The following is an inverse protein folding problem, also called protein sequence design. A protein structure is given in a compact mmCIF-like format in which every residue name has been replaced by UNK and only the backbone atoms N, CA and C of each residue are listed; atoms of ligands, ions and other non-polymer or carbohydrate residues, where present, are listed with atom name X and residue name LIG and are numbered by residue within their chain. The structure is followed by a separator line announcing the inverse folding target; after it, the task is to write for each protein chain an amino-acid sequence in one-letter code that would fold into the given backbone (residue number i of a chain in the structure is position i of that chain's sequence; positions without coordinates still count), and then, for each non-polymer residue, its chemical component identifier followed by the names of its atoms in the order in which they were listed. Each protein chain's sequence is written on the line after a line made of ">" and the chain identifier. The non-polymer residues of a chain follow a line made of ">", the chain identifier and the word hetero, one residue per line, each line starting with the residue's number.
data_IF_510409718600
#
_entry.id   IF_510409718600
#
_cell.length_a   1.000
_cell.length_b   1.000
_cell.length_c   1.000
_cell.angle_alpha   90.00
_cell.angle_beta   90.00
_cell.angle_gamma   90.00
#
_symmetry.space_group_name_H-M   'P 1'
#
loop_
_entity.id
_entity.type
_entity.pdbx_description
1 polymer ?
#
# COMPACT_ATOMS: atom_id res chain seq x y z
N UNK A 1 20.96 -48.44 32.17
CA UNK A 1 22.25 -48.42 33.08
C UNK A 1 23.05 -47.36 33.12
N UNK A 2 23.41 -46.80 34.42
CA UNK A 2 24.41 -46.29 34.92
C UNK A 2 25.54 -45.36 34.39
N UNK A 3 25.43 -44.19 34.89
CA UNK A 3 26.32 -43.48 35.25
C UNK A 3 27.54 -44.22 35.74
N UNK A 4 29.21 -43.63 36.57
CA UNK A 4 29.36 -42.66 37.28
C UNK A 4 30.12 -41.46 37.43
N UNK A 5 30.10 -40.78 37.92
CA UNK A 5 30.65 -39.96 38.91
C UNK A 5 31.20 -40.17 40.14
N UNK A 6 32.42 -40.44 40.76
CA UNK A 6 33.54 -38.68 40.63
C UNK A 6 35.38 -39.29 41.07
N UNK A 7 35.94 -38.18 40.97
CA UNK A 7 36.66 -38.31 42.29
C UNK A 7 37.49 -36.60 41.92
N UNK A 8 37.33 -36.39 43.22
CA UNK A 8 38.18 -34.98 44.03
C UNK A 8 39.62 -35.55 44.58
N UNK A 9 40.29 -34.97 44.75
CA UNK A 9 41.42 -34.80 45.44
C UNK A 9 42.32 -33.78 45.41
N UNK A 10 42.20 -32.52 46.77
CA UNK A 10 43.50 -31.81 47.20
C UNK A 10 44.29 -32.64 47.82
N UNK A 11 45.37 -32.22 48.63
CA UNK A 11 45.69 -30.54 48.83
C UNK A 11 47.78 -31.02 49.30
N UNK A 12 47.62 -29.79 49.57
CA UNK A 12 48.97 -29.42 50.53
C UNK A 12 50.67 -29.84 50.59
N UNK A 13 51.33 -28.95 50.23
CA UNK A 13 52.82 -29.39 51.44
C UNK A 13 53.40 -28.26 50.77
N UNK A 14 54.19 -26.93 51.61
CA UNK A 14 54.95 -26.93 52.33
C UNK A 14 56.32 -25.67 51.49
N UNK A 15 56.67 -25.26 52.06
CA UNK A 15 57.82 -24.11 51.75
C UNK A 15 58.72 -24.98 52.97
N UNK A 16 59.90 -24.78 52.69
CA UNK A 16 60.40 -23.73 53.31
C UNK A 16 61.89 -23.06 53.04
N UNK A 17 61.98 -21.35 53.44
CA UNK A 17 63.14 -21.01 54.72
C UNK A 17 64.44 -20.92 53.73
N UNK A 18 64.94 -19.68 53.43
CA UNK A 18 66.20 -19.38 54.16
C UNK A 18 67.05 -18.59 52.59
N UNK A 19 67.34 -17.26 53.51
CA UNK A 19 68.89 -16.47 53.73
C UNK A 19 68.97 -15.35 52.94
N UNK A 20 68.63 -14.23 53.68
CA UNK A 20 69.12 -12.91 53.80
C UNK A 20 70.46 -13.05 53.09
N UNK A 21 70.94 -11.94 52.05
CA UNK A 21 72.08 -11.43 52.03
C UNK A 21 71.92 -9.80 51.66
N UNK A 22 72.49 -8.88 52.41
CA UNK A 22 72.40 -7.66 52.53
C UNK A 22 73.72 -6.67 51.48
N UNK A 23 72.92 -5.60 50.71
CA UNK A 23 73.57 -4.84 50.52
C UNK A 23 74.25 -4.82 49.21
N UNK A 24 74.12 -3.12 48.75
CA UNK A 24 74.21 -1.95 49.28
C UNK A 24 72.88 -0.78 48.55
N UNK A 25 72.67 -0.05 48.86
CA UNK A 25 72.43 1.34 48.35
C UNK A 25 72.68 2.06 48.12
N UNK A 26 72.41 2.54 46.44
CA UNK A 26 73.07 3.59 46.04
C UNK A 26 71.52 4.73 45.40
N UNK A 27 72.18 5.87 45.53
CA UNK A 27 70.91 6.96 45.57
C UNK A 27 70.62 7.43 44.62
N UNK A 28 69.53 7.94 43.58
CA UNK A 28 68.95 8.64 43.09
C UNK A 28 68.56 8.14 41.49
N UNK A 29 67.79 7.87 41.19
CA UNK A 29 66.84 8.95 40.00
C UNK A 29 65.50 8.92 40.35
N UNK A 30 64.93 10.53 40.98
CA UNK A 30 63.59 10.66 40.93
C UNK A 30 63.16 10.52 39.48
N UNK A 31 62.64 9.36 38.97
CA UNK A 31 61.57 9.07 37.78
C UNK A 31 59.95 9.93 38.35
N UNK A 32 60.48 11.19 37.42
CA UNK A 32 58.54 11.53 37.52
C UNK A 32 57.90 11.02 36.93
N UNK A 33 56.94 10.43 37.15
CA UNK A 33 55.95 9.65 36.71
C UNK A 33 54.93 10.35 36.15
N UNK A 34 55.10 10.89 34.41
CA UNK A 34 54.02 11.65 33.87
C UNK A 34 53.07 10.81 34.20
N UNK A 35 51.83 11.42 34.12
CA UNK A 35 49.95 11.18 34.40
C UNK A 35 50.11 10.12 33.31
N UNK A 36 49.80 8.91 33.92
CA UNK A 36 49.14 7.66 33.24
C UNK A 36 48.00 8.00 32.86
N UNK A 37 48.44 7.75 31.25
CA UNK A 37 47.28 7.76 30.04
C UNK A 37 45.76 6.82 30.56
N UNK A 38 44.67 8.07 31.31
CA UNK A 38 43.44 7.75 31.45
C UNK A 38 42.66 7.81 29.94
N UNK A 39 42.25 6.41 29.48
CA UNK A 39 42.03 6.44 28.44
C UNK A 39 40.87 7.54 28.53
N UNK A 40 40.84 7.99 27.62
CA UNK A 40 39.78 9.07 26.82
C UNK A 40 38.33 8.22 26.57
N UNK A 41 37.56 7.85 27.23
CA UNK A 41 36.41 7.91 26.95
C UNK A 41 35.28 8.88 26.56
N UNK A 42 35.75 9.11 25.60
CA UNK A 42 35.12 9.92 24.31
C UNK A 42 34.45 9.32 24.11
N UNK A 43 33.10 9.42 24.89
CA UNK A 43 31.53 8.92 24.55
C UNK A 43 31.67 9.68 22.60
N UNK A 44 31.96 8.87 21.78
CA UNK A 44 31.57 8.91 20.34
C UNK A 44 29.82 9.11 20.48
N UNK A 45 29.65 10.68 20.60
CA UNK A 45 28.55 11.14 19.97
C UNK A 45 28.24 11.13 18.66
N UNK A 46 28.05 10.14 18.41
CA UNK A 46 27.36 9.43 17.11
C UNK A 46 26.72 10.56 16.37
N UNK A 47 27.27 11.61 15.70
CA UNK A 47 26.88 12.62 14.60
C UNK A 47 25.51 12.17 13.90
N UNK A 48 24.24 13.09 14.45
CA UNK A 48 23.25 12.29 13.64
C UNK A 48 23.60 11.95 12.25
N UNK A 49 22.89 11.14 11.84
CA UNK A 49 22.99 10.76 10.62
C UNK A 49 22.52 11.35 9.61
N UNK A 50 23.86 12.65 8.44
CA UNK A 50 23.48 13.34 7.83
C UNK A 50 22.56 12.15 6.76
N UNK A 51 21.61 12.57 6.34
CA UNK A 51 20.84 12.37 5.00
C UNK A 51 21.12 12.33 4.04
N UNK A 52 21.97 11.36 3.02
CA UNK A 52 22.64 11.55 2.10
C UNK A 52 21.06 12.27 1.08
N UNK A 53 21.68 13.00 0.30
CA UNK A 53 20.25 14.12 -0.67
C UNK A 53 19.59 12.58 -1.35
N UNK A 54 20.07 11.52 -1.72
CA UNK A 54 19.04 10.94 -2.25
C UNK A 54 18.12 10.02 -1.17
N UNK A 55 18.37 10.00 -0.35
CA UNK A 55 17.86 9.45 1.00
C UNK A 55 16.64 10.31 1.18
N UNK A 56 16.90 11.63 1.18
CA UNK A 56 15.85 12.38 1.26
C UNK A 56 14.64 12.87 -0.05
N UNK A 57 15.93 12.65 -0.91
CA UNK A 57 14.84 12.63 -1.95
C UNK A 57 13.60 11.57 -2.65
N UNK A 58 14.40 10.01 -1.95
CA UNK A 58 13.22 9.19 -1.99
C UNK A 58 12.50 9.32 -1.17
N UNK A 59 12.54 9.38 0.05
CA UNK A 59 11.52 9.71 1.40
C UNK A 59 10.20 10.91 0.44
N UNK A 60 10.97 12.12 0.36
CA UNK A 60 9.81 13.27 -0.21
C UNK A 60 9.33 12.30 -1.64
N UNK A 61 9.68 11.51 -2.49
CA UNK A 61 8.85 10.68 -3.85
C UNK A 61 8.12 9.84 -3.06
N UNK A 62 8.26 8.90 -2.02
CA UNK A 62 7.70 7.99 -1.73
C UNK A 62 6.48 9.18 -0.84
N UNK A 63 6.51 9.71 -0.14
CA UNK A 63 5.63 10.55 0.83
C UNK A 63 4.45 11.22 0.07
N UNK A 64 5.30 11.77 -1.34
CA UNK A 64 4.24 12.22 -2.15
C UNK A 64 3.12 10.84 -3.17
N UNK A 65 4.00 10.06 -3.37
CA UNK A 65 3.61 8.98 -3.80
C UNK A 65 2.18 8.35 -3.05
N UNK A 66 2.68 7.96 -1.86
CA UNK A 66 1.92 7.52 -0.76
C UNK A 66 0.71 8.76 -0.50
N UNK A 67 0.77 10.23 -0.32
CA UNK A 67 -0.31 11.38 -0.12
C UNK A 67 -1.33 11.07 -1.45
N UNK A 68 -0.99 11.11 -2.73
CA UNK A 68 -1.58 10.61 -3.83
C UNK A 68 -2.79 9.44 -3.59
N UNK A 69 -2.02 8.49 -3.34
CA UNK A 69 -2.88 7.28 -3.19
C UNK A 69 -3.91 7.11 -1.78
N UNK A 70 -3.25 7.69 -0.83
CA UNK A 70 -4.02 7.70 0.36
C UNK A 70 -5.46 8.87 -0.20
N UNK A 71 -5.37 9.92 -0.76
CA UNK A 71 -6.02 10.77 -1.12
C UNK A 71 -7.56 10.08 -1.93
N UNK A 72 -6.41 9.19 -3.01
CA UNK A 72 -7.71 8.24 -3.70
C UNK A 72 -8.46 7.06 -3.25
N UNK A 73 -7.79 6.86 -2.11
CA UNK A 73 -8.23 5.59 -1.18
C UNK A 73 -9.02 6.37 -0.43
N UNK A 74 -9.06 7.71 0.26
CA UNK A 74 -10.03 7.82 1.20
C UNK A 74 -11.10 7.99 0.30
N UNK A 75 -11.19 9.31 -0.76
CA UNK A 75 -12.16 9.45 -1.43
C UNK A 75 -13.16 7.99 -2.02
N UNK A 76 -12.23 7.03 -2.28
CA UNK A 76 -12.79 5.92 -2.68
C UNK A 76 -13.70 5.29 -1.37
N UNK A 77 -13.30 5.27 -0.75
CA UNK A 77 -13.49 4.77 0.64
C UNK A 77 -14.95 5.76 1.33
N UNK A 78 -15.09 6.71 1.07
CA UNK A 78 -16.24 8.01 1.57
C UNK A 78 -17.17 8.03 0.33
N UNK A 79 -16.76 7.54 -0.97
CA UNK A 79 -17.61 7.44 -1.59
C UNK A 79 -18.69 5.34 -1.40
N UNK A 80 -17.92 5.21 -1.13
CA UNK A 80 -18.21 3.21 -1.10
C UNK A 80 -19.15 3.20 0.15
N UNK A 81 -18.87 4.32 1.37
CA UNK A 81 -19.68 4.31 2.39
C UNK A 81 -20.78 5.12 2.50
N UNK A 82 -21.16 5.84 1.70
CA UNK A 82 -22.20 6.67 1.22
C UNK A 82 -22.73 5.80 0.16
N UNK A 83 -22.43 5.19 -0.57
CA UNK A 83 -23.19 4.22 -1.84
C UNK A 83 -23.87 3.51 -0.55
N UNK A 84 -23.22 2.84 0.17
CA UNK A 84 -23.78 1.80 1.33
C UNK A 84 -25.09 2.34 2.01
N UNK A 85 -25.05 3.41 2.08
CA UNK A 85 -26.26 4.23 2.97
C UNK A 85 -27.17 4.82 2.19
N UNK A 86 -27.23 5.37 0.96
CA UNK A 86 -28.09 5.49 0.05
C UNK A 86 -28.53 4.62 -1.74
N UNK A 87 -28.25 3.40 -0.87
CA UNK A 87 -28.48 2.29 -2.23
C UNK A 87 -30.02 0.85 -1.43
N UNK A 88 -30.71 0.87 -2.47
CA UNK A 88 -31.18 -0.39 -2.27
C UNK A 88 -31.37 -0.85 -3.48
N UNK A 89 -32.26 -1.84 -3.17
CA UNK A 89 -32.61 -3.12 -4.04
C UNK A 89 -33.85 -2.71 -4.94
N UNK A 90 -32.92 -3.32 -6.47
CA UNK A 90 -34.30 -2.23 -7.55
C UNK A 90 -35.49 -3.56 -7.23
N UNK A 91 -36.48 -2.40 -7.86
CA UNK A 91 -38.00 -2.81 -7.19
C UNK A 91 -38.15 -3.36 -8.85
N UNK A 92 -38.18 -2.86 -9.77
CA UNK A 92 -38.02 -2.47 -11.01
C UNK A 92 -38.36 -4.07 -11.79
N UNK A 93 -38.90 -4.58 -12.29
CA UNK A 93 -39.31 -6.08 -13.09
C UNK A 93 -38.55 -5.64 -14.11
N UNK A 94 -39.12 -4.77 -14.88
CA UNK A 94 -38.52 -4.09 -16.32
C UNK A 94 -36.97 -3.96 -16.76
N UNK A 95 -36.51 -3.24 -15.48
CA UNK A 95 -34.89 -3.20 -15.21
C UNK A 95 -34.13 -4.24 -14.86
N UNK A 96 -34.80 -5.20 -14.01
CA UNK A 96 -34.05 -6.39 -13.76
C UNK A 96 -33.96 -7.49 -15.10
N UNK A 97 -35.32 -7.36 -15.92
CA UNK A 97 -35.55 -8.00 -17.03
C UNK A 97 -34.42 -8.02 -18.01
N UNK A 98 -34.02 -6.79 -18.40
CA UNK A 98 -33.58 -5.88 -19.16
C UNK A 98 -31.92 -6.20 -18.55
N UNK A 99 -31.59 -6.09 -17.71
CA UNK A 99 -30.38 -6.62 -16.81
C UNK A 99 -29.75 -8.23 -17.44
N UNK A 100 -30.86 -9.14 -16.89
CA UNK A 100 -30.77 -10.37 -17.30
C UNK A 100 -30.58 -10.49 -18.74
N UNK A 101 -31.32 -10.13 -19.97
CA UNK A 101 -31.28 -9.96 -21.07
C UNK A 101 -29.93 -9.96 -22.07
N UNK A 102 -29.28 -8.55 -21.27
CA UNK A 102 -28.23 -7.42 -22.06
C UNK A 102 -26.90 -8.37 -21.50
N UNK A 103 -27.19 -9.21 -19.98
CA UNK A 103 -26.06 -10.11 -19.67
C UNK A 103 -25.99 -10.97 -20.64
N UNK A 104 -26.96 -11.77 -20.76
CA UNK A 104 -27.06 -12.97 -21.90
C UNK A 104 -26.57 -12.74 -22.86
N UNK A 105 -27.02 -11.44 -23.30
CA UNK A 105 -26.58 -11.06 -25.28
C UNK A 105 -24.87 -10.55 -24.89
N UNK A 106 -24.62 -10.53 -23.82
CA UNK A 106 -22.83 -9.78 -23.58
C UNK A 106 -22.33 -11.42 -23.11
N UNK A 107 -22.35 -12.76 -23.12
CA UNK A 107 -22.45 -13.65 -22.53
C UNK A 107 -21.71 -13.09 -21.41
N UNK A 108 -22.30 -12.65 -20.43
CA UNK A 108 -21.58 -12.42 -19.22
C UNK A 108 -21.68 -13.81 -18.01
N UNK A 109 -20.91 -14.63 -17.84
CA UNK A 109 -21.19 -15.88 -16.66
C UNK A 109 -21.71 -14.88 -15.31
N UNK A 110 -20.71 -14.15 -15.02
CA UNK A 110 -20.98 -13.35 -13.56
C UNK A 110 -21.41 -12.11 -13.80
N UNK A 111 -22.17 -11.47 -13.05
CA UNK A 111 -22.85 -10.07 -13.43
C UNK A 111 -22.64 -9.60 -12.36
N UNK A 112 -22.68 -8.15 -12.39
CA UNK A 112 -22.63 -7.19 -11.00
C UNK A 112 -23.76 -7.04 -10.34
N UNK A 113 -23.81 -6.94 -9.71
CA UNK A 113 -24.68 -6.26 -8.76
C UNK A 113 -25.85 -5.31 -9.20
N UNK A 114 -27.33 -5.45 -9.54
CA UNK A 114 -27.53 -3.67 -9.59
C UNK A 114 -28.43 -3.47 -8.37
N UNK A 115 -28.34 -1.76 -8.39
CA UNK A 115 -28.90 -1.61 -7.26
C UNK A 115 -29.47 -0.53 -7.50
N UNK A 116 -30.66 0.34 -7.18
CA UNK A 116 -30.80 1.83 -6.89
C UNK A 116 -30.15 2.95 -5.83
N UNK A 117 -29.37 3.83 -6.68
CA UNK A 117 -28.80 4.82 -5.24
C UNK A 117 -29.29 6.40 -5.81
N UNK A 118 -30.01 6.91 -4.52
CA UNK A 118 -31.19 8.07 -4.62
C UNK A 118 -29.16 8.84 -4.56
N UNK A 119 -29.85 10.02 -5.47
CA UNK A 119 -28.48 10.90 -5.60
C UNK A 119 -27.88 10.97 -6.70
N UNK A 120 -28.15 9.73 -7.02
CA UNK A 120 -28.16 9.66 -9.14
C UNK A 120 -28.61 10.03 -10.09
N UNK A 121 -27.94 11.05 -11.15
CA UNK A 121 -28.51 11.61 -12.26
C UNK A 121 -28.63 10.07 -13.55
N UNK A 122 -27.06 9.73 -13.39
CA UNK A 122 -27.07 8.83 -14.44
C UNK A 122 -26.60 7.09 -13.79
N UNK A 123 -26.98 6.49 -14.43
CA UNK A 123 -26.11 4.96 -14.16
C UNK A 123 -24.60 4.86 -14.05
N UNK A 124 -23.99 4.02 -13.53
CA UNK A 124 -22.99 3.74 -13.16
C UNK A 124 -22.40 2.45 -12.24
N UNK A 125 -21.10 2.14 -13.48
CA UNK A 125 -20.53 0.92 -12.44
C UNK A 125 -19.66 1.64 -11.41
N UNK A 126 -19.95 1.19 -10.19
CA UNK A 126 -19.14 1.12 -9.36
C UNK A 126 -18.05 0.01 -8.29
N UNK A 127 -17.55 0.06 -7.50
CA UNK A 127 -16.64 -1.03 -7.22
C UNK A 127 -15.54 -1.86 -8.07
N UNK A 128 -14.30 -2.66 -7.12
CA UNK A 128 -13.13 -2.90 -8.10
C UNK A 128 -13.38 -4.25 -7.68
N UNK A 129 -13.63 -4.71 -6.46
CA UNK A 129 -13.37 -6.40 -5.98
C UNK A 129 -14.93 -6.89 -6.10
N UNK A 130 -15.73 -5.97 -5.97
CA UNK A 130 -17.16 -6.61 -6.15
C UNK A 130 -18.36 -5.19 -6.70
N UNK A 131 -17.89 -5.62 -8.17
CA UNK A 131 -19.21 -4.62 -9.02
C UNK A 131 -20.20 -4.45 -8.86
N UNK A 132 -20.36 -3.30 -8.57
CA UNK A 132 -22.11 -2.61 -8.59
C UNK A 132 -22.70 -2.00 -9.26
N UNK A 133 -23.46 -2.33 -10.56
CA UNK A 133 -24.08 -1.20 -11.00
C UNK A 133 -25.59 -0.70 -10.59
N UNK A 134 -25.18 1.22 -10.59
CA UNK A 134 -25.90 1.76 -9.60
C UNK A 134 -26.95 2.51 -10.73
N UNK A 135 -28.44 2.60 -10.83
CA UNK A 135 -29.20 3.03 -11.16
C UNK A 135 -30.01 4.34 -10.07
N UNK A 136 -30.13 5.34 -10.46
CA UNK A 136 -31.17 6.89 -10.18
C UNK A 136 -32.86 5.91 -9.98
N UNK A 137 -32.92 6.58 -9.34
CA UNK A 137 -34.20 6.35 -8.70
C UNK A 137 -35.35 6.67 -9.53
N UNK A 138 -35.45 7.62 -10.43
CA UNK A 138 -36.13 8.31 -11.45
C UNK A 138 -35.75 7.11 -12.41
N UNK A 139 -36.12 5.54 -12.54
CA UNK A 139 -35.63 4.53 -13.85
C UNK A 139 -36.22 5.09 -15.08
N UNK A 140 -35.33 5.43 -15.81
CA UNK A 140 -35.55 5.61 -17.08
C UNK A 140 -35.95 4.51 -17.59
N UNK A 141 -37.02 4.08 -18.74
CA UNK A 141 -38.24 3.24 -19.07
C UNK A 141 -37.55 3.16 -20.54
N UNK A 142 -38.13 1.89 -21.02
CA UNK A 142 -37.52 1.29 -22.27
C UNK A 142 -36.04 1.45 -22.87
N UNK A 143 -36.13 2.26 -23.56
CA UNK A 143 -35.02 1.88 -24.73
C UNK A 143 -33.87 2.81 -24.06
N UNK A 144 -33.74 4.10 -23.28
CA UNK A 144 -33.07 4.46 -22.42
C UNK A 144 -32.47 3.97 -21.94
N UNK A 145 -33.27 3.11 -21.13
CA UNK A 145 -32.56 2.43 -19.76
C UNK A 145 -31.68 0.78 -20.60
N UNK A 146 -32.20 0.41 -21.68
CA UNK A 146 -31.71 -0.69 -21.66
C UNK A 146 -30.18 -0.17 -22.55
N UNK A 147 -30.10 0.97 -23.16
CA UNK A 147 -28.88 1.75 -23.50
C UNK A 147 -27.71 1.85 -22.31
N UNK A 148 -28.55 2.36 -21.40
CA UNK A 148 -27.63 2.46 -20.09
C UNK A 148 -27.02 1.33 -19.49
N UNK A 149 -27.79 0.38 -19.37
CA UNK A 149 -27.41 -1.02 -18.87
C UNK A 149 -26.78 -1.40 -19.76
N UNK A 150 -26.66 -1.39 -21.26
CA UNK A 150 -25.46 -2.28 -22.37
C UNK A 150 -24.31 -1.31 -21.92
N UNK A 151 -24.50 -0.03 -22.21
CA UNK A 151 -23.03 0.48 -21.48
C UNK A 151 -22.60 0.19 -20.26
N UNK A 152 -22.70 0.22 -19.10
CA UNK A 152 -22.43 0.15 -17.75
C UNK A 152 -22.13 -1.67 -17.61
N UNK A 153 -22.71 -2.13 -18.14
CA UNK A 153 -22.44 -3.97 -18.53
C UNK A 153 -21.21 -4.36 -19.54
N UNK A 154 -21.10 -3.38 -20.78
CA UNK A 154 -19.85 -3.30 -21.77
C UNK A 154 -18.74 -2.74 -20.65
N UNK A 155 -18.89 -1.85 -19.95
CA UNK A 155 -17.52 -1.30 -19.02
C UNK A 155 -17.13 -2.47 -18.07
N UNK A 156 -17.99 -3.26 -17.54
CA UNK A 156 -17.83 -4.52 -16.63
C UNK A 156 -17.33 -5.75 -17.54
N UNK A 157 -17.54 -5.87 -19.25
CA UNK A 157 -17.13 -7.01 -19.68
C UNK A 157 -15.63 -6.35 -19.95
N UNK A 158 -14.80 -5.15 -20.32
CA UNK A 158 -14.07 -5.13 -20.88
C UNK A 158 -13.12 -4.97 -19.34
N UNK A 159 -13.52 -4.61 -18.29
CA UNK A 159 -12.81 -4.65 -16.91
C UNK A 159 -12.19 -3.30 -17.19
N UNK A 160 -12.82 -2.12 -17.53
CA UNK A 160 -12.31 -0.38 -17.29
C UNK A 160 -11.93 -0.62 -16.60
N UNK A 161 -12.59 -0.82 -15.42
CA UNK A 161 -12.09 -0.20 -13.82
C UNK A 161 -10.63 -0.71 -13.50
N UNK A 162 -10.17 -2.17 -13.75
CA UNK A 162 -8.58 -2.24 -13.65
C UNK A 162 -8.02 -1.33 -14.72
N UNK A 163 -8.07 -1.00 -15.85
CA UNK A 163 -7.48 -0.14 -16.56
C UNK A 163 -7.30 1.74 -16.29
N UNK A 164 -8.99 1.73 -15.23
CA UNK A 164 -8.57 3.41 -14.77
C UNK A 164 -7.30 3.43 -13.33
N UNK A 165 -7.51 1.73 -12.41
CA UNK A 165 -6.96 1.54 -11.29
C UNK A 165 -5.61 1.55 -11.62
N UNK A 166 -4.70 0.75 -12.74
CA UNK A 166 -3.90 1.13 -13.22
C UNK A 166 -2.68 2.59 -13.82
N UNK A 167 -3.90 3.04 -14.52
CA UNK A 167 -3.45 4.94 -14.41
C UNK A 167 -3.44 5.13 -13.65
N UNK A 168 -4.35 5.24 -12.17
CA UNK A 168 -4.32 5.52 -10.94
C UNK A 168 -2.74 5.43 -10.42
N UNK A 169 -2.73 4.24 -10.26
CA UNK A 169 -1.25 3.69 -10.06
C UNK A 169 0.11 4.38 -10.34
N UNK A 170 0.34 4.19 -11.64
CA UNK A 170 1.38 5.20 -12.27
C UNK A 170 1.28 6.51 -11.91
N UNK A 171 0.25 7.13 -12.42
CA UNK A 171 0.11 8.73 -11.47
C UNK A 171 0.29 9.02 -10.74
N UNK A 172 0.51 7.77 -9.45
CA UNK A 172 0.87 8.32 -8.03
C UNK A 172 2.49 7.87 -8.01
N UNK A 173 2.88 7.01 -8.52
CA UNK A 173 4.26 7.06 -8.88
C UNK A 173 5.03 8.34 -9.23
N UNK A 174 4.24 8.32 -10.47
CA UNK A 174 5.00 9.74 -11.10
C UNK A 174 4.44 11.11 -10.84
N UNK A 175 3.35 11.34 -9.25
CA UNK A 175 2.84 12.35 -8.82
C UNK A 175 3.10 14.03 -9.20
N UNK A 176 4.62 14.22 -9.36
CA UNK A 176 4.96 15.23 -9.77
C UNK A 176 5.21 15.79 -10.85
N UNK A 177 4.68 14.56 -12.23
CA UNK A 177 4.98 15.15 -13.52
C UNK A 177 3.65 15.42 -13.83
N UNK A 178 3.55 16.51 -14.46
CA UNK A 178 2.04 17.34 -14.96
C UNK A 178 1.38 16.41 -16.11
N UNK A 179 2.57 15.44 -16.82
CA UNK A 179 2.21 14.75 -17.82
C UNK A 179 1.65 13.27 -18.17
N UNK A 180 1.88 13.18 -16.69
CA UNK A 180 1.03 11.66 -16.25
C UNK A 180 -0.14 11.88 -15.77
N UNK A 181 -0.89 13.18 -15.04
CA UNK A 181 -2.09 13.77 -14.65
C UNK A 181 -2.80 13.88 -16.39
N UNK A 182 -1.81 14.41 -17.99
CA UNK A 182 -2.72 14.12 -18.52
C UNK A 182 -3.14 13.22 -19.35
N UNK A 183 -2.14 11.91 -19.60
CA UNK A 183 -2.11 10.58 -19.55
C UNK A 183 -3.40 9.98 -19.12
N UNK A 184 -3.98 9.95 -18.10
CA UNK A 184 -5.02 9.57 -17.05
C UNK A 184 -5.96 10.09 -17.38
N UNK A 185 -6.34 11.46 -17.61
CA UNK A 185 -7.56 11.91 -19.10
C UNK A 185 -7.61 11.58 -19.88
N UNK A 186 -6.90 11.35 -20.63
CA UNK A 186 -6.78 10.95 -22.15
C UNK A 186 -6.94 9.37 -22.28
N UNK A 187 -6.45 8.72 -21.00
CA UNK A 187 -6.63 7.17 -20.71
C UNK A 187 -8.49 6.89 -20.28
N UNK A 188 -8.65 7.62 -19.39
CA UNK A 188 -9.98 7.69 -19.32
C UNK A 188 -11.20 8.16 -20.40
N UNK A 189 -10.80 9.52 -20.75
CA UNK A 189 -10.83 9.53 -22.65
C UNK A 189 -11.35 8.24 -23.38
N UNK A 190 -10.57 7.61 -23.79
CA UNK A 190 -10.00 6.84 -24.76
C UNK A 190 -10.88 5.39 -24.21
N UNK A 191 -11.07 5.30 -23.08
CA UNK A 191 -12.00 4.29 -22.26
C UNK A 191 -13.53 4.29 -22.98
N UNK A 192 -13.89 5.69 -22.74
CA UNK A 192 -15.27 5.64 -23.01
C UNK A 192 -15.50 5.88 -24.51
N UNK A 193 -14.66 6.20 -25.59
CA UNK A 193 -14.60 6.47 -26.78
C UNK A 193 -14.86 5.10 -27.29
N UNK A 194 -14.31 3.93 -26.40
CA UNK A 194 -14.27 2.85 -26.98
C UNK A 194 -14.89 1.81 -26.87
N UNK A 195 -15.82 2.45 -24.92
CA UNK A 195 -16.78 1.61 -24.93
C UNK A 195 -18.50 1.85 -25.54
N UNK A 196 -18.23 3.07 -26.08
CA UNK A 196 -19.45 3.81 -26.61
C UNK A 196 -19.03 2.74 -28.06
N UNK A 197 -17.83 3.15 -28.76
CA UNK A 197 -17.86 1.68 -30.06
C UNK A 197 -17.95 0.66 -29.86
N UNK A 198 -18.30 -0.08 -28.94
CA UNK A 198 -18.05 -1.76 -28.45
C UNK A 198 -20.32 -1.59 -28.52
N UNK A 199 -20.40 -0.52 -27.50
CA UNK A 199 -22.06 -0.65 -27.72
C UNK A 199 -22.80 -0.66 -28.96
N UNK A 200 -22.54 0.83 -29.55
CA UNK A 200 -23.14 0.64 -31.72
C UNK A 200 -23.06 -0.18 -32.18
N UNK A 201 -21.92 -1.49 -31.92
CA UNK A 201 -21.72 -2.49 -32.42
C UNK A 201 -22.59 -4.05 -32.28
N UNK A 202 -22.90 -3.71 -30.85
CA UNK A 202 -23.90 -4.48 -30.13
C UNK A 202 -25.51 -4.29 -30.46
N UNK A 203 -25.81 -3.20 -30.67
CA UNK A 203 -27.60 -2.44 -31.31
C UNK A 203 -27.33 -2.99 -32.67
#
# INVERSE_FOLDING_TARGET
>A
PAQPVPERVNPNTSAPSGASQDLPVQPGDIQTDSPENLPDHRVSVNPMRKWEPAQAAMVIWLMGAAAVLLWNLSSHLRFLHWLRRWSSTVESGEAIAAFHLLGDQLGLDRRPRLLVCQGLRVPMLAGVFRPVILLPPDCMSGEELGFSLLHELTHYRRKDIWRKLLALWVNALHWFNPLMWYMVRMVERDTELACDEDVLRCL
#
